data_IF_080138235911
#
_entry.id   IF_080138235911
#
_cell.length_a   1.000
_cell.length_b   1.000
_cell.length_c   1.000
_cell.angle_alpha   90.00
_cell.angle_beta   90.00
_cell.angle_gamma   90.00
#
_symmetry.space_group_name_H-M   'P 1'
#
loop_
_entity.id
_entity.type
_entity.pdbx_description
1 polymer ?
#
# COMPACT_ATOMS: atom_id res chain seq x y z
N UNK A 1 9.36 -33.18 9.85
CA UNK A 1 9.17 -32.00 9.80
C UNK A 1 9.09 -30.73 8.49
N UNK A 2 7.64 -30.91 7.75
CA UNK A 2 7.85 -30.85 6.16
C UNK A 2 7.61 -29.21 6.38
N UNK A 3 8.80 -29.03 5.86
CA UNK A 3 9.35 -27.59 5.39
C UNK A 3 8.29 -27.33 4.20
N UNK A 4 7.31 -26.27 4.17
CA UNK A 4 6.32 -25.94 3.42
C UNK A 4 7.11 -24.95 2.38
N UNK A 5 8.00 -25.15 1.62
CA UNK A 5 8.35 -24.28 0.93
C UNK A 5 6.90 -23.51 0.32
N UNK A 6 6.69 -21.97 0.83
CA UNK A 6 5.66 -20.54 0.36
C UNK A 6 6.56 -20.83 -1.36
N UNK A 7 6.14 -21.11 -2.18
CA UNK A 7 5.86 -21.11 -3.44
C UNK A 7 5.38 -19.46 -3.60
N UNK A 8 6.54 -18.22 -3.67
CA UNK A 8 5.98 -17.41 -4.30
C UNK A 8 5.99 -17.21 -5.30
N UNK A 9 4.64 -17.70 -5.86
CA UNK A 9 4.00 -17.42 -7.79
C UNK A 9 4.66 -15.57 -7.86
N UNK A 10 5.08 -15.26 -8.27
CA UNK A 10 5.66 -13.88 -9.13
C UNK A 10 4.27 -14.01 -9.85
N UNK A 11 3.86 -13.23 -9.93
CA UNK A 11 2.28 -12.75 -10.73
C UNK A 11 3.38 -11.87 -11.50
N UNK A 12 3.87 -12.71 -13.21
CA UNK A 12 4.75 -11.79 -14.12
C UNK A 12 3.47 -11.17 -15.23
N UNK A 13 3.67 -10.12 -14.61
CA UNK A 13 3.00 -9.26 -16.08
C UNK A 13 2.51 -7.43 -15.48
N UNK A 14 3.04 -7.12 -14.74
CA UNK A 14 3.11 -5.69 -14.48
C UNK A 14 4.01 -4.93 -15.30
N UNK A 15 3.69 -4.92 -16.13
CA UNK A 15 4.39 -4.60 -17.78
C UNK A 15 4.35 -2.96 -17.57
N UNK A 16 5.68 -2.31 -16.91
CA UNK A 16 5.91 -1.20 -16.84
C UNK A 16 5.55 -0.27 -18.31
N UNK A 17 4.69 -0.49 -18.91
CA UNK A 17 3.74 0.61 -19.84
C UNK A 17 3.21 1.73 -19.52
N UNK A 18 3.98 3.03 -19.41
CA UNK A 18 3.31 3.88 -19.43
C UNK A 18 1.94 4.15 -20.28
N UNK A 19 1.32 5.54 -20.26
CA UNK A 19 0.25 5.69 -21.25
C UNK A 19 0.43 5.26 -23.38
N UNK A 20 -0.10 4.51 -23.42
CA UNK A 20 0.40 3.81 -25.12
C UNK A 20 -0.14 5.25 -25.94
N UNK A 21 -1.26 6.50 -25.71
CA UNK A 21 -1.41 7.65 -26.30
C UNK A 21 -1.34 9.20 -25.00
N UNK A 22 -1.27 9.78 -25.64
CA UNK A 22 -1.15 11.13 -25.31
C UNK A 22 -1.52 11.71 -26.04
N UNK A 23 -1.84 13.00 -25.42
CA UNK A 23 -2.36 13.82 -26.36
C UNK A 23 -1.03 15.40 -26.66
N UNK A 24 -0.90 15.70 -27.74
CA UNK A 24 0.33 16.43 -28.02
C UNK A 24 -0.20 17.84 -27.20
N UNK A 25 0.39 18.40 -26.72
CA UNK A 25 0.68 19.86 -26.24
C UNK A 25 0.33 21.00 -27.40
N UNK A 26 1.13 20.76 -28.60
CA UNK A 26 0.25 21.83 -29.18
C UNK A 26 -0.31 21.77 -29.93
N UNK A 27 -1.97 21.11 -29.89
CA UNK A 27 -2.71 20.95 -29.52
C UNK A 27 -3.47 21.24 -28.85
N UNK A 28 -3.48 21.04 -27.48
CA UNK A 28 -4.04 22.08 -26.22
C UNK A 28 -3.40 23.96 -26.53
N UNK A 29 -2.35 23.67 -26.51
CA UNK A 29 -2.04 25.37 -26.71
C UNK A 29 -3.19 25.83 -27.72
N UNK A 30 -3.99 25.67 -28.73
CA UNK A 30 -4.96 26.29 -29.61
C UNK A 30 -6.20 26.11 -29.25
N UNK A 31 -6.45 25.87 -27.75
CA UNK A 31 -7.77 25.81 -27.50
C UNK A 31 -7.87 27.12 -26.26
N UNK A 32 -9.38 27.84 -26.40
CA UNK A 32 -9.05 29.04 -25.03
C UNK A 32 -8.83 28.66 -23.70
N UNK A 33 -8.34 29.54 -23.26
CA UNK A 33 -7.80 29.44 -21.68
C UNK A 33 -9.11 28.95 -20.69
N UNK A 34 -10.17 29.72 -20.97
CA UNK A 34 -11.43 29.49 -20.81
C UNK A 34 -11.95 28.02 -20.93
N UNK A 35 -11.76 27.09 -21.69
CA UNK A 35 -11.96 25.97 -22.09
C UNK A 35 -10.99 25.06 -21.49
N UNK A 36 -10.03 25.29 -21.21
CA UNK A 36 -8.76 24.30 -20.20
C UNK A 36 -9.07 23.79 -19.00
N UNK A 37 -10.32 24.70 -18.29
CA UNK A 37 -11.14 24.97 -16.98
C UNK A 37 -12.00 23.79 -17.00
N UNK A 38 -12.54 22.70 -18.10
CA UNK A 38 -12.75 21.83 -18.87
C UNK A 38 -11.52 20.59 -17.91
N UNK A 39 -10.66 20.88 -17.97
CA UNK A 39 -9.78 19.89 -17.82
C UNK A 39 -9.53 19.75 -16.24
N UNK A 40 -9.90 20.43 -15.37
CA UNK A 40 -9.49 21.02 -14.18
C UNK A 40 -10.49 19.68 -12.93
N UNK A 41 -11.44 19.18 -13.08
CA UNK A 41 -11.33 17.71 -12.63
C UNK A 41 -10.51 16.79 -12.66
N UNK A 42 -10.39 16.59 -13.91
CA UNK A 42 -9.14 15.18 -14.36
C UNK A 42 -7.80 15.54 -14.30
N UNK A 43 -7.57 16.94 -14.24
CA UNK A 43 -6.05 17.01 -13.77
C UNK A 43 -5.73 16.71 -12.26
N UNK A 44 -7.14 17.47 -11.34
CA UNK A 44 -6.90 17.01 -9.64
C UNK A 44 -6.76 15.86 -9.90
N UNK A 45 -7.73 15.17 -10.38
CA UNK A 45 -7.56 13.49 -10.23
C UNK A 45 -6.26 13.35 -10.09
N UNK A 46 -5.15 13.70 -10.74
CA UNK A 46 -4.27 13.24 -11.51
C UNK A 46 -3.31 13.80 -9.65
N UNK A 47 -3.46 14.71 -9.41
CA UNK A 47 -2.59 15.41 -8.40
C UNK A 47 -2.66 14.29 -7.00
N UNK A 48 -4.62 13.93 -6.82
CA UNK A 48 -4.66 13.15 -5.99
C UNK A 48 -3.77 11.99 -5.67
N UNK A 49 -4.19 10.82 -6.76
CA UNK A 49 -3.22 9.88 -6.92
C UNK A 49 -1.93 9.99 -7.06
N UNK A 50 -1.13 11.06 -6.98
CA UNK A 50 0.19 11.03 -6.85
C UNK A 50 0.31 11.09 -5.38
N UNK A 51 -0.45 12.38 -4.85
CA UNK A 51 -0.28 12.40 -3.38
C UNK A 51 -0.81 11.09 -2.34
N UNK A 52 -1.76 10.29 -3.25
CA UNK A 52 -1.78 8.95 -2.45
C UNK A 52 -0.24 7.99 -2.79
N UNK A 53 0.15 7.86 -4.00
CA UNK A 53 1.32 7.25 -4.23
C UNK A 53 2.68 7.55 -3.08
N UNK A 54 2.59 8.87 -3.05
CA UNK A 54 3.60 9.25 -1.84
C UNK A 54 3.56 9.15 -0.65
N UNK A 55 2.35 9.29 -0.15
CA UNK A 55 2.09 8.70 0.93
C UNK A 55 1.76 7.29 1.79
N UNK A 56 1.80 6.50 0.40
CA UNK A 56 1.72 4.83 0.49
C UNK A 56 3.34 4.55 0.49
N UNK A 57 4.51 5.13 -0.33
CA UNK A 57 5.82 4.95 -0.17
C UNK A 57 6.45 5.32 1.17
N UNK A 58 5.84 6.47 1.99
CA UNK A 58 5.91 7.02 3.76
C UNK A 58 5.05 6.13 4.35
N UNK A 59 3.92 5.30 4.21
CA UNK A 59 3.33 3.94 5.43
C UNK A 59 4.33 3.02 5.21
N UNK A 60 5.00 2.49 3.70
CA UNK A 60 5.90 1.45 3.39
C UNK A 60 7.28 1.54 4.49
N UNK A 61 7.69 2.74 4.03
CA UNK A 61 9.03 2.89 4.90
C UNK A 61 8.38 2.82 6.67
N UNK A 62 7.98 3.47 7.19
CA UNK A 62 6.69 3.19 8.16
C UNK A 62 6.52 2.11 8.62
N UNK A 63 6.13 1.06 8.30
CA UNK A 63 6.17 -0.52 8.57
C UNK A 63 6.98 -0.56 8.29
N UNK A 64 8.22 -0.71 7.54
CA UNK A 64 9.46 -1.64 7.66
C UNK A 64 10.25 -0.85 8.93
N UNK A 65 10.30 -0.13 8.81
CA UNK A 65 10.99 0.55 10.28
C UNK A 65 10.45 -0.13 11.94
N UNK A 66 8.83 -0.32 11.90
CA UNK A 66 7.95 -0.89 12.73
C UNK A 66 8.43 -2.49 12.96
N UNK A 67 8.70 -3.05 11.76
CA UNK A 67 9.30 -4.77 11.81
C UNK A 67 10.39 -5.00 12.34
N UNK A 68 11.42 -3.77 11.88
CA UNK A 68 12.77 -3.85 12.32
C UNK A 68 12.46 -4.02 13.90
N UNK A 69 12.24 -2.80 14.63
CA UNK A 69 12.07 -2.81 15.89
C UNK A 69 11.52 -3.82 16.51
N UNK A 70 10.52 -4.52 16.18
CA UNK A 70 9.69 -5.69 16.63
C UNK A 70 10.67 -6.96 16.86
N UNK A 71 11.92 -6.59 15.25
CA UNK A 71 12.83 -8.28 15.26
C UNK A 71 14.05 -8.04 16.24
N UNK A 72 14.47 -6.67 16.37
CA UNK A 72 15.53 -6.26 17.43
C UNK A 72 15.15 -6.75 19.06
N UNK A 73 13.81 -6.13 19.35
CA UNK A 73 13.50 -6.69 20.52
C UNK A 73 13.33 -8.41 20.79
N UNK A 74 13.60 -9.40 20.13
CA UNK A 74 13.75 -10.50 19.85
C UNK A 74 15.57 -10.37 20.77
N UNK A 75 16.00 -9.91 20.33
CA UNK A 75 17.80 -9.48 21.86
C UNK A 75 17.25 -9.15 22.73
N UNK A 76 16.51 -8.31 23.06
CA UNK A 76 16.14 -7.46 24.29
C UNK A 76 15.60 -8.91 24.85
N UNK A 77 14.87 -9.98 24.82
CA UNK A 77 13.75 -10.72 25.19
C UNK A 77 15.11 -12.19 26.01
N UNK A 78 16.67 -12.20 24.81
CA UNK A 78 16.95 -13.22 24.98
C UNK A 78 17.98 -12.45 26.33
N UNK A 79 18.29 -11.23 26.57
CA UNK A 79 19.19 -10.85 27.20
C UNK A 79 18.12 -10.50 28.85
N UNK A 80 17.10 -10.47 28.57
CA UNK A 80 16.49 -10.37 30.08
C UNK A 80 16.40 -12.18 30.49
N UNK A 81 16.22 -13.28 29.28
CA UNK A 81 16.46 -14.43 29.99
C UNK A 81 17.51 -14.67 30.71
N UNK A 82 18.99 -14.21 30.61
CA UNK A 82 19.80 -13.94 31.29
C UNK A 82 20.20 -13.11 32.74
N UNK A 83 19.01 -11.83 32.86
CA UNK A 83 19.46 -10.99 33.66
C UNK A 83 19.04 -11.80 35.23
N UNK A 84 17.93 -12.91 35.19
CA UNK A 84 17.29 -13.24 36.00
C UNK A 84 16.69 -12.65 37.12
N UNK A 85 15.84 -11.87 35.97
CA UNK A 85 14.97 -10.60 36.80
C UNK A 85 13.93 -11.20 37.93
N UNK A 86 13.23 -10.97 39.26
CA UNK A 86 11.78 -11.60 39.73
C UNK A 86 10.60 -12.28 38.85
N UNK A 87 10.33 -10.76 38.10
CA UNK A 87 9.17 -11.07 37.13
C UNK A 87 9.36 -11.77 36.23
N UNK A 88 10.44 -11.84 35.61
CA UNK A 88 10.51 -12.85 34.59
C UNK A 88 10.71 -14.58 34.91
N UNK A 89 9.66 -14.93 34.92
CA UNK A 89 9.61 -16.31 35.48
C UNK A 89 9.79 -17.16 33.99
N UNK A 90 9.70 -17.92 33.98
CA UNK A 90 10.11 -19.07 32.72
C UNK A 90 8.90 -19.18 31.59
N UNK A 91 7.38 -18.96 32.27
CA UNK A 91 5.91 -18.72 31.46
C UNK A 91 5.99 -17.51 31.07
N UNK A 92 6.67 -16.46 31.84
CA UNK A 92 6.29 -15.05 31.74
C UNK A 92 7.45 -14.82 30.21
N UNK A 93 8.54 -15.22 30.59
CA UNK A 93 9.44 -15.39 29.19
C UNK A 93 9.35 -15.71 28.06
N UNK A 94 8.51 -16.97 27.97
CA UNK A 94 7.89 -18.01 26.92
C UNK A 94 6.83 -17.11 26.56
N UNK A 95 6.20 -16.72 27.04
CA UNK A 95 4.82 -15.66 26.56
C UNK A 95 5.46 -13.95 26.36
N UNK A 96 6.50 -13.95 26.12
CA UNK A 96 7.10 -12.90 25.90
C UNK A 96 7.15 -13.35 24.47
N UNK A 97 8.09 -14.76 24.47
CA UNK A 97 8.46 -14.67 23.21
C UNK A 97 7.02 -14.72 22.17
N UNK A 98 6.65 -15.45 22.56
CA UNK A 98 4.97 -15.94 21.67
C UNK A 98 4.60 -14.16 21.30
N UNK A 99 4.50 -13.71 21.99
CA UNK A 99 3.85 -12.36 22.20
C UNK A 99 4.72 -11.34 21.25
N UNK A 100 6.12 -11.54 21.32
CA UNK A 100 7.08 -10.82 20.03
C UNK A 100 6.83 -11.33 18.71
N UNK A 101 6.41 -12.87 18.73
CA UNK A 101 6.65 -13.55 17.40
C UNK A 101 5.66 -13.19 17.02
N UNK A 102 4.29 -12.94 17.69
CA UNK A 102 2.76 -12.25 16.86
C UNK A 102 3.15 -10.98 16.47
N UNK A 103 3.66 -10.31 17.08
CA UNK A 103 4.22 -8.75 17.05
C UNK A 103 4.38 -8.80 15.36
N UNK A 104 6.01 -9.62 15.34
CA UNK A 104 6.58 -10.12 14.04
C UNK A 104 5.78 -10.33 13.50
N UNK A 105 5.13 -11.23 12.90
CA UNK A 105 4.32 -11.76 12.00
C UNK A 105 3.23 -10.62 11.69
N UNK A 106 2.51 -10.12 12.15
CA UNK A 106 1.52 -8.83 12.02
C UNK A 106 2.26 -7.67 11.36
N UNK A 107 3.55 -7.48 11.84
CA UNK A 107 4.22 -6.44 11.17
C UNK A 107 4.31 -6.87 9.62
N UNK A 108 5.23 -8.39 9.42
CA UNK A 108 5.13 -8.66 7.74
C UNK A 108 3.88 -8.56 7.31
N UNK A 109 2.71 -8.92 7.90
CA UNK A 109 1.78 -8.70 6.97
C UNK A 109 1.33 -7.46 6.63
N UNK A 110 1.62 -6.44 7.80
CA UNK A 110 1.20 -4.64 7.72
C UNK A 110 2.62 -4.33 6.53
N UNK A 111 3.19 -4.94 6.50
CA UNK A 111 4.81 -4.61 5.33
C UNK A 111 4.06 -4.50 3.37
N UNK A 112 3.91 -6.36 4.03
CA UNK A 112 2.89 -6.74 2.81
C UNK A 112 1.88 -5.99 2.47
N UNK A 113 1.00 -5.53 3.27
CA UNK A 113 -0.24 -4.65 2.66
C UNK A 113 0.48 -3.59 2.56
N UNK A 114 1.42 -2.97 2.89
CA UNK A 114 1.79 -1.57 2.54
C UNK A 114 2.63 -1.41 1.12
N UNK A 115 3.13 -2.63 0.57
CA UNK A 115 3.46 -3.01 -0.77
C UNK A 115 1.76 -2.91 -1.47
N UNK A 116 1.57 -3.72 -1.09
CA UNK A 116 0.11 -4.13 -2.29
C UNK A 116 -0.29 -2.28 -1.98
N UNK A 117 -0.84 -1.61 -1.15
CA UNK A 117 -1.24 -0.33 -1.45
C UNK A 117 -0.14 0.34 -1.97
N UNK A 118 0.79 0.28 -1.93
CA UNK A 118 2.32 1.34 -3.22
C UNK A 118 1.15 0.49 -4.90
N UNK A 119 1.60 -0.44 -5.10
CA UNK A 119 1.47 -1.29 -6.11
C UNK A 119 0.21 -0.56 -6.81
N UNK A 120 -0.82 -0.45 -5.88
CA UNK A 120 -2.32 -0.13 -6.02
C UNK A 120 -2.32 1.26 -6.18
N UNK A 121 -1.70 2.18 -5.45
CA UNK A 121 -1.76 3.92 -5.78
C UNK A 121 -0.99 3.73 -6.86
N UNK A 122 -0.03 3.11 -7.53
CA UNK A 122 0.80 3.23 -9.13
C UNK A 122 -0.04 3.02 -9.87
N UNK A 123 -0.91 2.09 -9.68
CA UNK A 123 -2.18 1.57 -10.69
C UNK A 123 -3.06 3.14 -10.85
N UNK A 124 -3.72 3.46 -9.88
CA UNK A 124 -4.40 4.58 -10.11
C UNK A 124 -3.81 5.97 -9.93
N UNK A 125 -2.70 6.12 -10.18
CA UNK A 125 -2.15 7.40 -10.56
C UNK A 125 -1.98 7.11 -12.26
N UNK A 126 -1.87 5.89 -12.80
CA UNK A 126 -2.09 5.71 -14.53
C UNK A 126 -3.30 5.32 -14.65
N UNK A 127 -4.30 4.93 -14.22
CA UNK A 127 -5.68 5.47 -14.43
C UNK A 127 -5.92 6.82 -14.73
N UNK A 128 -5.87 7.18 -13.54
CA UNK A 128 -5.92 9.01 -13.42
C UNK A 128 -5.85 9.76 -14.57
N UNK A 129 -4.13 9.49 -14.58
CA UNK A 129 -3.80 10.02 -16.05
C UNK A 129 -4.09 9.36 -17.25
N UNK A 130 -5.00 8.34 -17.61
CA UNK A 130 -5.60 7.61 -18.68
C UNK A 130 -6.55 8.64 -18.74
N UNK A 131 -7.59 8.93 -17.85
CA UNK A 131 -9.07 9.67 -17.89
C UNK A 131 -8.51 11.22 -18.28
N UNK A 132 -7.43 11.56 -18.23
CA UNK A 132 -6.88 12.95 -18.10
C UNK A 132 -6.01 13.68 -19.59
N UNK A 133 -5.66 12.23 -19.98
CA UNK A 133 -5.38 12.26 -21.63
C UNK A 133 -6.59 11.39 -22.37
N UNK A 134 -7.82 10.98 -21.99
CA UNK A 134 -9.17 11.18 -22.60
C UNK A 134 -9.74 12.31 -22.52
N UNK A 135 -9.77 13.05 -21.65
CA UNK A 135 -10.37 14.56 -21.38
C UNK A 135 -9.86 15.60 -22.38
N UNK A 136 -8.61 15.36 -22.43
CA UNK A 136 -7.95 16.41 -23.39
C UNK A 136 -8.12 15.83 -24.67
N UNK A 137 -8.22 14.70 -24.71
CA UNK A 137 -8.47 13.99 -26.45
C UNK A 137 -9.63 14.88 -26.67
N UNK A 138 -10.69 14.66 -25.93
CA UNK A 138 -12.47 14.91 -26.06
C UNK A 138 -11.83 16.46 -26.26
N UNK A 139 -11.53 17.14 -25.36
CA UNK A 139 -11.66 18.70 -25.50
C UNK A 139 -11.11 18.99 -27.12
N UNK A 140 -10.02 18.92 -27.37
CA UNK A 140 -9.22 18.77 -28.87
C UNK A 140 -10.36 18.50 -29.87
N UNK A 141 -11.19 17.28 -29.65
CA UNK A 141 -12.36 17.17 -30.79
C UNK A 141 -13.26 17.71 -30.62
N UNK A 142 -13.46 18.34 -29.56
CA UNK A 142 -15.27 18.81 -29.23
C UNK A 142 -14.43 20.56 -30.39
N UNK A 143 -13.54 21.16 -29.69
CA UNK A 143 -13.01 22.20 -29.91
C UNK A 143 -12.43 22.43 -31.81
N UNK A 144 -11.70 21.33 -32.28
CA UNK A 144 -10.98 20.92 -33.72
C UNK A 144 -10.39 21.93 -34.13
N UNK A 145 -8.85 21.96 -33.26
CA UNK A 145 -8.30 23.10 -33.66
C UNK A 145 -7.41 22.75 -34.67
N UNK A 146 -6.55 23.48 -35.32
CA UNK A 146 -5.75 22.87 -36.68
C UNK A 146 -4.71 21.46 -36.46
N UNK A 147 -5.08 20.48 -36.82
CA UNK A 147 -4.72 18.78 -36.71
C UNK A 147 -5.50 18.24 -35.63
N UNK A 148 -6.35 18.71 -35.10
CA UNK A 148 -7.13 18.24 -34.26
C UNK A 148 -8.20 16.50 -34.69
N UNK A 149 -8.62 16.81 -35.72
CA UNK A 149 -9.45 16.13 -36.33
C UNK A 149 -9.24 14.71 -36.49
N UNK A 150 -7.52 14.49 -36.28
CA UNK A 150 -7.16 13.25 -36.34
C UNK A 150 -7.33 12.31 -34.70
N UNK A 151 -7.73 13.15 -34.08
CA UNK A 151 -7.42 12.43 -33.16
C UNK A 151 -8.81 11.75 -32.71
N UNK A 152 -8.53 9.84 -32.82
CA UNK A 152 -8.94 8.72 -32.35
C UNK A 152 -9.65 8.68 -30.70
N UNK A 153 -10.65 8.88 -30.49
CA UNK A 153 -11.19 8.87 -28.89
C UNK A 153 -11.04 7.56 -28.92
N UNK A 154 -11.32 6.27 -29.73
CA UNK A 154 -11.51 5.28 -29.12
C UNK A 154 -10.41 4.80 -28.85
N UNK A 155 -9.28 4.90 -29.29
CA UNK A 155 -7.94 4.61 -27.92
C UNK A 155 -7.44 5.15 -27.13
N UNK A 156 -7.78 6.49 -26.83
CA UNK A 156 -7.95 6.78 -25.29
C UNK A 156 -9.14 6.14 -24.22
N UNK A 157 -10.20 5.99 -25.12
CA UNK A 157 -11.29 5.14 -24.13
C UNK A 157 -11.10 3.90 -23.89
N UNK A 158 -10.37 3.15 -24.78
CA UNK A 158 -9.77 1.81 -24.75
C UNK A 158 -8.45 1.77 -23.44
N UNK A 159 -7.85 2.98 -23.34
CA UNK A 159 -6.55 2.60 -22.86
C UNK A 159 -7.24 3.10 -21.23
N UNK A 160 -8.36 4.09 -21.21
CA UNK A 160 -8.99 4.20 -19.47
C UNK A 160 -9.31 2.58 -19.52
N UNK A 161 -10.33 2.16 -20.16
CA UNK A 161 -10.90 0.98 -19.92
C UNK A 161 -9.31 -0.45 -19.45
N UNK A 162 -8.64 -0.64 -20.20
CA UNK A 162 -7.27 -1.03 -19.64
C UNK A 162 -7.24 -0.90 -17.99
N UNK A 163 -6.63 0.49 -17.89
CA UNK A 163 -5.97 1.22 -16.64
C UNK A 163 -7.28 0.80 -15.58
N UNK A 164 -8.22 0.80 -15.62
CA UNK A 164 -9.58 0.92 -15.05
C UNK A 164 -9.88 -1.00 -14.31
N UNK A 165 -9.68 -1.90 -15.85
CA UNK A 165 -10.00 -3.19 -15.32
C UNK A 165 -8.42 -3.38 -14.56
N UNK A 166 -6.91 -3.02 -14.38
CA UNK A 166 -6.12 -3.56 -13.69
C UNK A 166 -6.33 -2.74 -12.33
N UNK A 167 -7.11 -1.38 -12.21
CA UNK A 167 -7.47 -0.64 -10.73
C UNK A 167 -8.85 -2.03 -10.12
N UNK A 168 -9.72 -2.43 -11.10
CA UNK A 168 -10.47 -3.35 -9.72
C UNK A 168 -10.37 -4.34 -9.65
N UNK A 169 -8.92 -4.87 -10.22
CA UNK A 169 -8.07 -6.30 -10.15
C UNK A 169 -7.02 -5.74 -8.84
N UNK A 170 -6.67 -5.28 -8.61
CA UNK A 170 -5.51 -4.23 -7.36
C UNK A 170 -6.42 -4.62 -6.54
N UNK A 171 -7.61 -3.75 -6.35
CA UNK A 171 -8.39 -3.50 -5.55
C UNK A 171 -9.03 -4.85 -4.90
N UNK A 172 -9.38 -5.87 -5.66
CA UNK A 172 -10.06 -7.17 -5.06
C UNK A 172 -8.69 -8.21 -4.12
N UNK A 173 -7.66 -7.83 -4.74
CA UNK A 173 -6.04 -8.54 -4.03
C UNK A 173 -5.76 -7.54 -2.68
N UNK A 174 -6.14 -6.22 -2.81
CA UNK A 174 -6.16 -5.70 -1.39
C UNK A 174 -6.38 -6.01 -0.03
N UNK A 175 -7.79 -6.30 -0.46
CA UNK A 175 -9.00 -6.62 0.31
C UNK A 175 -8.50 -7.73 1.48
N UNK A 176 -8.33 -8.72 0.60
CA UNK A 176 -7.62 -9.84 0.56
C UNK A 176 -6.40 -9.78 1.90
N UNK A 177 -5.34 -8.79 1.21
CA UNK A 177 -4.07 -8.51 2.59
C UNK A 177 -4.62 -7.49 3.53
N UNK A 178 -5.77 -6.95 3.59
CA UNK A 178 -5.94 -6.40 5.02
C UNK A 178 -6.71 -7.61 5.59
N UNK A 179 -7.89 -8.26 5.59
CA UNK A 179 -8.11 -9.81 5.76
C UNK A 179 -7.42 -10.49 6.89
N UNK A 180 -6.12 -10.61 6.19
CA UNK A 180 -4.68 -11.35 6.71
C UNK A 180 -4.00 -10.75 7.99
N UNK A 181 -4.05 -9.49 7.85
CA UNK A 181 -3.63 -8.31 8.55
C UNK A 181 -4.83 -8.63 9.99
N UNK A 182 -6.05 -8.28 9.53
CA UNK A 182 -6.85 -8.06 10.83
C UNK A 182 -6.66 -9.58 11.52
N UNK A 183 -6.80 -10.47 10.66
CA UNK A 183 -6.38 -12.21 11.69
C UNK A 183 -4.93 -12.11 12.50
N UNK A 184 -3.71 -11.66 12.49
CA UNK A 184 -2.92 -11.67 12.65
C UNK A 184 -2.51 -10.68 14.02
N UNK A 185 -3.68 -9.22 13.98
CA UNK A 185 -3.35 -8.51 14.55
C UNK A 185 -4.37 -8.98 16.09
N UNK A 186 -5.48 -9.59 15.83
CA UNK A 186 -6.39 -10.38 16.28
C UNK A 186 -5.42 -11.21 17.79
N UNK A 187 -4.76 -11.83 16.65
CA UNK A 187 -3.95 -13.34 17.86
C UNK A 187 -2.83 -12.56 18.13
N UNK A 188 -2.02 -10.94 18.09
CA UNK A 188 -1.45 -10.75 18.69
C UNK A 188 -2.12 -10.07 20.19
N UNK A 189 -3.56 -9.40 19.78
CA UNK A 189 -3.78 -8.34 20.84
C UNK A 189 -4.48 -9.68 21.96
N UNK A 190 -4.55 -10.98 21.45
CA UNK A 190 -5.19 -12.12 22.61
C UNK A 190 -3.83 -12.59 23.12
N UNK A 191 -2.78 -12.26 22.80
CA UNK A 191 -1.10 -12.60 23.59
C UNK A 191 -0.81 -11.19 24.52
N UNK A 192 -1.13 -10.10 23.50
CA UNK A 192 -0.62 -9.16 24.85
C UNK A 192 -1.68 -8.81 26.36
N UNK A 193 -2.75 -9.36 25.92
CA UNK A 193 -3.91 -9.48 27.10
C UNK A 193 -3.01 -10.70 27.99
N UNK A 194 -3.00 -11.72 27.49
CA UNK A 194 -2.84 -13.15 28.58
C UNK A 194 -1.19 -12.50 29.25
N UNK A 195 -0.39 -12.15 28.22
CA UNK A 195 0.80 -11.64 28.70
C UNK A 195 0.90 -10.26 30.29
N UNK A 196 -0.10 -9.42 29.93
CA UNK A 196 -0.14 -8.83 30.55
C UNK A 196 -1.52 -9.35 32.05
N UNK A 197 -1.80 -10.30 31.94
CA UNK A 197 -2.29 -11.39 33.13
C UNK A 197 -1.43 -12.14 34.16
N UNK A 198 -0.57 -12.85 33.22
CA UNK A 198 0.33 -13.51 34.05
C UNK A 198 1.48 -12.26 34.77
N UNK A 199 1.97 -11.73 33.79
CA UNK A 199 3.38 -10.20 33.70
C UNK A 199 2.39 -9.55 35.25
N UNK A 200 1.29 -9.80 35.43
CA UNK A 200 0.80 -8.78 36.62
C UNK A 200 0.90 -7.30 36.18
N UNK A 201 0.83 -6.68 35.19
CA UNK A 201 0.97 -5.88 34.09
C UNK A 201 1.95 -5.02 34.08
N UNK A 202 3.13 -5.51 34.11
CA UNK A 202 4.79 -5.53 33.83
C UNK A 202 5.14 -6.02 32.34
N UNK A 203 4.40 -6.49 31.50
CA UNK A 203 4.07 -6.23 29.74
C UNK A 203 2.76 -6.46 29.41
N UNK A 204 2.85 -6.32 28.00
CA UNK A 204 1.68 -6.37 26.98
C UNK A 204 0.49 -5.50 27.50
N UNK A 205 0.39 -4.39 28.68
CA UNK A 205 0.01 -3.29 28.59
C UNK A 205 0.49 -2.15 27.69
N UNK A 206 -0.84 -1.01 26.83
CA UNK A 206 -1.13 -0.43 25.92
C UNK A 206 0.44 0.64 25.86
N UNK A 207 1.31 1.18 26.99
CA UNK A 207 2.09 1.61 27.34
C UNK A 207 3.21 0.96 27.97
N UNK A 208 3.35 -0.21 27.89
CA UNK A 208 4.37 -1.11 28.51
C UNK A 208 5.07 -1.41 26.81
N UNK A 209 4.77 -1.43 25.70
CA UNK A 209 5.81 -0.95 24.52
C UNK A 209 6.56 0.17 24.83
N UNK A 210 7.54 -0.46 25.91
CA UNK A 210 9.22 0.41 25.93
C UNK A 210 9.45 0.62 25.07
N UNK A 211 9.12 0.77 23.61
CA UNK A 211 10.02 0.67 21.94
C UNK A 211 9.13 1.25 21.25
N UNK A 212 8.00 2.19 21.34
CA UNK A 212 7.65 3.05 19.75
C UNK A 212 8.03 4.09 20.21
#
# INVERSE_FOLDING_TARGET
>A
MVVSALSITWASGAGCGGLSHRVDRSLLDQVPNEELLLLFDAENAVYIARDEADLATRNLEDARKALRRAQDYRALIGERRKSGAAIDSAQVLQLLEEWNNARIEMREKEVTLRLEELSTSGVRLWAARARYEHAKAKLIKDFNPVGGANIDLDHFQNQVKDWEGREAQVLAELKARQDELVAARDKYIQLAVRLQQESRGAYGGPWADLLD
#
